data_IF_841520231928
#
_entry.id   IF_841520231928
#
_cell.length_a   1.000
_cell.length_b   1.000
_cell.length_c   1.000
_cell.angle_alpha   90.00
_cell.angle_beta   90.00
_cell.angle_gamma   90.00
#
_symmetry.space_group_name_H-M   'P 1'
#
loop_
_entity.id
_entity.type
_entity.pdbx_description
1 polymer ?
#
# COMPACT_ATOMS: atom_id res chain seq x y z
N UNK A 1 -26.53 -14.30 2.67
CA UNK A 1 -25.31 -15.11 2.13
C UNK A 1 -24.04 -14.64 2.23
N UNK A 2 -22.84 -14.85 3.34
CA UNK A 2 -21.39 -14.45 2.94
C UNK A 2 -21.06 -14.72 2.10
N UNK A 3 -20.10 -14.22 1.14
CA UNK A 3 -19.57 -14.74 -0.22
C UNK A 3 -18.16 -14.54 0.83
N UNK A 4 -17.27 -16.32 0.23
CA UNK A 4 -16.61 -16.53 0.88
C UNK A 4 -15.48 -15.63 0.48
N UNK A 5 -14.65 -15.33 1.40
CA UNK A 5 -13.48 -14.40 0.86
C UNK A 5 -12.27 -14.46 0.39
N UNK A 6 -12.57 -14.90 -0.98
CA UNK A 6 -10.75 -15.58 -1.80
C UNK A 6 -9.76 -14.74 -1.69
N UNK A 7 -8.47 -15.04 -0.55
CA UNK A 7 -7.37 -14.39 0.23
C UNK A 7 -6.65 -14.90 -1.36
N UNK A 8 -5.76 -14.22 -1.62
CA UNK A 8 -4.75 -14.11 -3.02
C UNK A 8 -3.49 -13.41 -2.25
N UNK A 9 -2.54 -14.51 -2.37
CA UNK A 9 -1.32 -13.44 -2.34
C UNK A 9 -0.10 -12.52 -2.68
N UNK A 10 0.27 -11.80 -2.30
CA UNK A 10 0.97 -10.43 -3.30
C UNK A 10 1.59 -10.65 -4.42
N UNK A 11 2.42 -11.68 -4.44
CA UNK A 11 2.75 -12.82 -5.56
C UNK A 11 1.78 -13.03 -7.00
N UNK A 12 0.91 -13.51 -6.41
CA UNK A 12 -0.57 -14.07 -7.49
C UNK A 12 -0.82 -12.95 -8.15
N UNK A 13 -1.20 -11.76 -7.05
CA UNK A 13 -1.46 -10.63 -7.68
C UNK A 13 -0.58 -9.76 -8.88
N UNK A 14 0.29 -9.82 -8.22
CA UNK A 14 1.62 -9.07 -8.96
C UNK A 14 1.40 -9.73 -10.39
N UNK A 15 1.84 -11.17 -10.43
CA UNK A 15 1.85 -11.99 -11.81
C UNK A 15 0.30 -12.18 -12.79
N UNK A 16 -0.71 -11.86 -11.83
CA UNK A 16 -1.88 -11.62 -12.71
C UNK A 16 -1.94 -10.26 -13.38
N UNK A 17 -1.55 -9.43 -12.76
CA UNK A 17 -1.82 -7.96 -13.70
C UNK A 17 -0.48 -8.11 -14.62
N UNK A 18 0.64 -8.64 -14.19
CA UNK A 18 2.13 -8.59 -15.27
C UNK A 18 1.00 -9.30 -17.00
N UNK A 19 0.58 -10.93 -16.37
CA UNK A 19 -0.04 -11.17 -17.63
C UNK A 19 -0.99 -10.89 -18.46
N UNK A 20 -2.01 -9.49 -17.54
CA UNK A 20 -2.97 -9.03 -17.89
C UNK A 20 -2.62 -8.09 -19.40
N UNK A 21 -1.31 -7.43 -18.52
CA UNK A 21 -0.57 -6.16 -19.44
C UNK A 21 -0.18 -6.75 -20.46
N UNK A 22 0.98 -8.04 -20.48
CA UNK A 22 1.47 -8.57 -21.62
C UNK A 22 0.30 -9.03 -22.42
N UNK A 23 -0.79 -9.91 -22.23
CA UNK A 23 -1.95 -10.46 -23.02
C UNK A 23 -2.67 -10.08 -23.70
N UNK A 24 -2.62 -8.39 -23.47
CA UNK A 24 -3.63 -6.88 -23.86
C UNK A 24 -5.61 -7.54 -23.03
N UNK A 25 -5.65 -8.96 -23.04
CA UNK A 25 -6.97 -8.99 -22.69
C UNK A 25 -7.05 -9.34 -20.80
N UNK A 26 -8.15 -8.66 -20.27
CA UNK A 26 -8.59 -8.36 -18.55
C UNK A 26 -9.34 -9.66 -18.30
N UNK A 27 -10.18 -9.70 -19.50
CA UNK A 27 -11.77 -10.94 -19.59
C UNK A 27 -10.95 -12.78 -19.56
N UNK A 28 -10.17 -12.69 -20.36
CA UNK A 28 -9.45 -13.87 -20.97
C UNK A 28 -8.57 -14.44 -19.56
N UNK A 29 -7.52 -13.73 -19.11
CA UNK A 29 -7.07 -14.08 -18.01
C UNK A 29 -7.68 -14.08 -16.59
N UNK A 30 -8.62 -13.93 -16.69
CA UNK A 30 -10.01 -13.58 -15.23
C UNK A 30 -11.05 -15.24 -15.65
N UNK A 31 -10.93 -15.47 -16.67
CA UNK A 31 -11.57 -16.52 -16.72
C UNK A 31 -10.04 -18.20 -16.82
N UNK A 32 -9.10 -17.64 -17.06
CA UNK A 32 -7.82 -18.16 -17.20
C UNK A 32 -7.26 -18.77 -15.57
N UNK A 33 -7.38 -17.74 -14.57
CA UNK A 33 -7.18 -17.60 -13.27
C UNK A 33 -8.31 -17.73 -12.48
N UNK A 34 -9.44 -17.74 -12.63
CA UNK A 34 -10.89 -18.34 -12.04
C UNK A 34 -10.69 -16.89 -11.09
N UNK A 35 -10.59 -16.07 -11.54
CA UNK A 35 -10.81 -14.72 -10.65
C UNK A 35 -11.71 -13.69 -11.23
N UNK A 36 -12.67 -13.34 -10.20
CA UNK A 36 -13.82 -11.66 -11.23
C UNK A 36 -12.93 -10.58 -11.71
N UNK A 37 -13.26 -10.40 -12.85
CA UNK A 37 -12.85 -9.22 -13.96
C UNK A 37 -12.60 -7.89 -12.94
N UNK A 38 -13.72 -7.71 -12.01
CA UNK A 38 -14.01 -6.40 -10.96
C UNK A 38 -12.63 -6.45 -10.03
N UNK A 39 -11.72 -7.62 -9.61
CA UNK A 39 -10.77 -7.70 -8.72
C UNK A 39 -9.33 -8.00 -9.69
N UNK A 40 -9.13 -8.21 -10.61
CA UNK A 40 -8.25 -7.48 -11.60
C UNK A 40 -7.93 -6.00 -12.46
N UNK A 41 -8.91 -5.96 -12.73
CA UNK A 41 -9.15 -4.31 -12.98
C UNK A 41 -8.94 -3.51 -11.95
N UNK A 42 -9.26 -3.79 -10.56
CA UNK A 42 -9.05 -3.03 -9.06
C UNK A 42 -7.31 -3.40 -9.38
N UNK A 43 -6.85 -4.92 -9.38
CA UNK A 43 -5.21 -4.64 -8.82
C UNK A 43 -4.75 -3.88 -10.23
N UNK A 44 -4.97 -4.02 -11.31
CA UNK A 44 -4.28 -3.07 -12.29
C UNK A 44 -4.17 -1.53 -11.73
N UNK A 45 -5.46 -0.70 -11.81
CA UNK A 45 -5.22 0.38 -11.27
C UNK A 45 -4.49 0.93 -9.79
N UNK A 46 -4.34 -0.15 -8.82
CA UNK A 46 -3.65 0.18 -7.78
C UNK A 46 -2.28 -0.33 -8.00
N UNK A 47 -1.93 -1.11 -8.90
CA UNK A 47 -0.81 -1.66 -9.77
C UNK A 47 0.10 0.30 -10.53
N UNK A 48 -0.84 0.70 -11.10
CA UNK A 48 -0.23 1.61 -11.96
C UNK A 48 -0.57 2.72 -10.91
N UNK A 49 -1.13 3.25 -9.55
CA UNK A 49 -0.88 4.03 -8.60
C UNK A 49 0.17 3.78 -7.39
N UNK A 50 0.52 2.73 -7.48
CA UNK A 50 1.44 2.45 -6.26
C UNK A 50 2.63 1.62 -6.80
N UNK A 51 2.86 0.77 -8.08
CA UNK A 51 3.77 0.24 -8.49
C UNK A 51 3.58 -1.15 -8.04
N UNK A 52 5.40 -1.19 -7.38
CA UNK A 52 6.05 -1.97 -5.82
C UNK A 52 5.07 -1.99 -5.06
N UNK A 53 4.22 -1.08 -4.35
CA UNK A 53 3.86 -0.96 -3.49
C UNK A 53 2.35 -1.72 -3.18
N UNK A 54 1.90 -1.61 -4.60
CA UNK A 54 0.34 -1.94 -4.78
C UNK A 54 -0.39 -3.20 -3.60
N UNK A 55 0.22 -4.14 -3.19
CA UNK A 55 0.05 -5.29 -2.53
C UNK A 55 0.88 -5.54 -1.17
N UNK A 56 0.78 -4.43 -0.21
CA UNK A 56 1.90 -4.19 0.87
C UNK A 56 0.93 -5.17 1.90
N UNK A 57 0.15 -6.49 1.91
CA UNK A 57 0.12 -7.21 2.97
C UNK A 57 -1.64 -6.12 3.47
N UNK A 58 -2.18 -7.00 4.87
CA UNK A 58 -3.03 -6.72 5.48
C UNK A 58 -2.51 -5.93 6.51
N UNK A 59 -3.75 -4.74 6.63
CA UNK A 59 -3.10 -4.18 7.60
C UNK A 59 -2.30 -2.81 7.47
N UNK A 60 -1.33 -2.66 5.97
CA UNK A 60 -0.18 -1.72 5.65
C UNK A 60 -0.76 -0.51 4.89
N UNK A 61 -0.93 0.55 5.03
CA UNK A 61 -1.24 1.64 4.20
C UNK A 61 -0.70 0.98 2.57
N UNK A 62 -1.49 1.65 1.66
CA UNK A 62 -1.05 1.92 -0.22
C UNK A 62 -0.44 2.85 0.31
N UNK A 63 1.20 3.03 -0.04
CA UNK A 63 1.78 4.72 -0.08
C UNK A 63 2.91 4.33 -1.33
N UNK A 64 2.84 5.72 -2.03
CA UNK A 64 3.74 5.37 -3.14
C UNK A 64 5.08 5.89 -1.91
N UNK A 65 5.96 5.62 -2.55
CA UNK A 65 7.84 5.82 -1.84
C UNK A 65 7.61 7.37 -1.68
N UNK A 66 7.07 8.16 -2.15
CA UNK A 66 6.95 9.68 -2.03
C UNK A 66 6.14 10.22 -0.49
N UNK A 67 5.01 9.22 -0.57
CA UNK A 67 4.23 9.37 0.60
C UNK A 67 4.68 8.51 1.77
N UNK A 68 5.67 7.64 1.71
CA UNK A 68 6.14 6.81 3.01
C UNK A 68 7.28 7.62 3.34
N UNK A 69 7.96 7.99 2.68
CA UNK A 69 9.01 9.27 2.54
C UNK A 69 8.45 10.59 3.36
N UNK A 70 7.39 11.32 3.25
CA UNK A 70 6.58 11.85 3.92
C UNK A 70 5.98 11.81 5.21
N UNK A 71 5.57 10.54 5.35
CA UNK A 71 5.00 9.98 6.78
C UNK A 71 6.14 9.96 7.47
N UNK A 72 7.73 9.22 7.00
CA UNK A 72 8.60 9.19 7.88
C UNK A 72 9.20 10.40 8.30
N UNK A 73 9.11 11.41 7.61
CA UNK A 73 9.75 12.90 7.87
C UNK A 73 8.75 13.98 8.58
N UNK A 74 7.62 13.70 8.74
CA UNK A 74 6.48 13.87 9.72
C UNK A 74 6.91 13.31 11.02
N UNK A 75 7.13 12.13 10.99
CA UNK A 75 7.80 11.36 12.70
C UNK A 75 8.65 11.65 12.69
N UNK A 76 10.22 12.11 12.22
CA UNK A 76 11.01 12.48 12.63
C UNK A 76 10.98 13.90 13.01
N UNK A 77 10.14 14.77 12.54
CA UNK A 77 10.10 16.27 12.74
C UNK A 77 8.84 16.43 14.21
N UNK A 78 7.80 15.52 14.23
CA UNK A 78 7.05 15.43 15.57
C UNK A 78 7.89 14.84 16.80
N UNK A 79 8.71 13.97 16.64
CA UNK A 79 9.52 13.20 17.62
C UNK A 79 11.14 14.47 18.27
N UNK A 80 11.37 14.90 16.95
CA UNK A 80 12.30 16.61 17.33
C UNK A 80 11.51 17.59 18.05
N UNK A 81 10.64 18.06 17.75
CA UNK A 81 9.66 19.03 18.41
C UNK A 81 9.27 18.41 19.87
N UNK A 82 9.20 17.11 19.77
CA UNK A 82 8.56 17.21 21.09
C UNK A 82 10.12 16.94 22.43
N UNK A 83 10.71 16.35 21.93
CA UNK A 83 12.34 16.56 22.25
C UNK A 83 12.20 17.86 23.18
N UNK A 84 12.78 18.79 22.03
CA UNK A 84 12.86 19.92 22.66
C UNK A 84 11.85 20.46 23.21
N UNK A 85 10.46 20.41 23.43
CA UNK A 85 9.75 20.88 23.98
C UNK A 85 9.84 20.50 25.59
N UNK A 86 9.91 19.04 25.65
CA UNK A 86 10.73 18.75 26.87
C UNK A 86 11.50 18.96 27.38
N UNK A 87 12.82 19.64 26.59
CA UNK A 87 14.45 20.43 26.96
C UNK A 87 13.79 21.21 27.55
N UNK A 88 12.83 22.69 26.79
CA UNK A 88 12.32 24.32 26.75
C UNK A 88 11.76 23.91 28.22
N UNK A 89 10.67 22.54 28.62
CA UNK A 89 9.78 22.33 29.71
C UNK A 89 11.01 22.00 31.39
N UNK A 90 12.19 21.25 30.85
CA UNK A 90 12.94 21.53 32.21
C UNK A 90 13.64 22.62 32.21
N UNK A 91 14.20 23.21 31.00
CA UNK A 91 14.96 24.13 31.68
C UNK A 91 14.34 24.99 32.47
N UNK A 92 13.53 25.44 32.05
CA UNK A 92 12.33 26.84 33.02
C UNK A 92 11.91 25.74 34.03
N UNK A 93 12.08 24.89 34.25
CA UNK A 93 11.82 24.14 35.81
C UNK A 93 12.92 24.26 36.64
N UNK A 94 14.45 24.41 36.10
CA UNK A 94 15.51 24.65 36.46
C UNK A 94 15.95 25.83 36.85
N UNK A 95 15.70 26.59 35.87
CA UNK A 95 15.85 28.58 35.79
C UNK A 95 14.68 29.23 36.80
#
# INVERSE_FOLDING_TARGET
>A
MSREKRNYTAEFKEKAVELSYARGSVVEICRELDIPTSVLSRWRRESDAYGRNSFPGKGNPKLTDEQREIAELKKKLRNAELERDILKKAIAIFS
#
